data_IF_894844423683
#
_entry.id   IF_894844423683
#
_cell.length_a   1.000
_cell.length_b   1.000
_cell.length_c   1.000
_cell.angle_alpha   90.00
_cell.angle_beta   90.00
_cell.angle_gamma   90.00
#
_symmetry.space_group_name_H-M   'P 1'
#
loop_
_entity.id
_entity.type
_entity.pdbx_description
1 polymer ?
#
# COMPACT_ATOMS: atom_id res chain seq x y z
N UNK A 1 -1.66 11.06 12.92
CA UNK A 1 -3.09 10.80 13.36
C UNK A 1 -3.89 9.43 12.72
N UNK A 2 -4.42 9.10 13.56
CA UNK A 2 -4.62 7.68 13.21
C UNK A 2 -6.71 8.17 12.33
N UNK A 3 -6.47 8.25 11.16
CA UNK A 3 -7.39 8.82 9.83
C UNK A 3 -8.32 7.28 9.67
N UNK A 4 -9.57 6.92 10.36
CA UNK A 4 -10.75 6.49 9.86
C UNK A 4 -11.22 5.83 10.89
N UNK A 5 -11.09 5.35 11.93
CA UNK A 5 -11.85 4.28 12.74
C UNK A 5 -12.80 5.65 14.00
N UNK A 6 -12.07 6.60 13.92
CA UNK A 6 -12.63 7.45 15.40
C UNK A 6 -12.37 8.64 15.08
N UNK A 7 -13.27 9.82 14.20
CA UNK A 7 -13.32 11.07 13.85
C UNK A 7 -13.70 11.17 15.06
N UNK A 8 -14.49 11.17 16.42
CA UNK A 8 -14.75 11.80 17.17
C UNK A 8 -14.20 12.43 18.72
N UNK A 9 -12.81 11.97 18.64
CA UNK A 9 -12.50 12.15 20.51
C UNK A 9 -10.75 12.03 20.06
N UNK A 10 -10.36 13.24 19.47
CA UNK A 10 -8.75 13.13 19.09
C UNK A 10 -8.38 14.68 19.54
N UNK A 11 -7.52 14.67 21.04
CA UNK A 11 -7.08 15.58 21.76
C UNK A 11 -5.40 15.14 21.06
N UNK A 12 -4.87 16.70 20.28
CA UNK A 12 -3.48 16.17 19.98
C UNK A 12 -2.55 15.03 18.66
N UNK A 13 -4.05 14.98 17.94
CA UNK A 13 -3.70 13.55 17.37
C UNK A 13 -3.13 12.23 17.59
N UNK A 14 -3.59 11.84 18.96
CA UNK A 14 -4.00 10.56 19.97
C UNK A 14 -5.35 9.86 20.10
N UNK A 15 -5.53 8.93 19.78
CA UNK A 15 -6.62 8.27 19.72
C UNK A 15 -6.29 7.90 21.77
N UNK A 16 -7.76 8.07 22.86
CA UNK A 16 -7.46 7.93 24.08
C UNK A 16 -6.96 6.21 23.90
N UNK A 17 -6.02 6.23 24.86
CA UNK A 17 -5.44 5.02 24.92
C UNK A 17 -4.43 4.23 24.63
N UNK A 18 -4.08 5.29 23.43
CA UNK A 18 -2.59 5.36 22.50
C UNK A 18 -1.28 5.75 23.59
N UNK A 19 -1.02 6.11 24.74
CA UNK A 19 -0.21 7.15 24.92
C UNK A 19 1.02 6.65 25.38
N UNK A 20 1.20 5.69 25.26
CA UNK A 20 2.62 4.69 25.34
C UNK A 20 2.86 4.15 24.38
N UNK A 21 1.94 3.52 23.14
CA UNK A 21 2.23 3.17 21.79
C UNK A 21 3.80 4.11 20.93
N UNK A 22 4.78 3.96 20.57
CA UNK A 22 5.90 4.24 20.03
C UNK A 22 5.40 4.80 18.93
N UNK A 23 5.86 6.20 18.67
CA UNK A 23 5.61 6.59 16.72
C UNK A 23 6.66 6.44 16.03
N UNK A 24 6.44 6.80 14.62
CA UNK A 24 5.44 7.36 14.07
C UNK A 24 4.47 5.60 14.13
N UNK A 25 3.19 5.81 14.47
CA UNK A 25 1.94 4.72 14.53
C UNK A 25 1.56 4.67 12.92
N UNK A 26 1.84 3.59 12.64
CA UNK A 26 1.05 3.22 11.17
C UNK A 26 -1.15 4.03 11.14
N UNK A 27 -1.03 5.22 10.92
CA UNK A 27 -2.24 5.37 10.68
C UNK A 27 -2.61 4.41 9.39
N UNK A 28 -3.82 4.14 9.60
CA UNK A 28 -4.35 3.40 8.42
C UNK A 28 -5.39 4.50 7.70
N UNK A 29 -4.18 4.90 6.64
CA UNK A 29 -4.65 5.03 5.31
C UNK A 29 -5.15 4.40 4.89
N UNK A 30 -5.74 4.44 3.41
CA UNK A 30 -6.04 3.73 2.55
C UNK A 30 -4.90 3.01 1.75
N UNK A 31 -3.84 2.09 2.53
CA UNK A 31 -2.53 1.25 2.10
C UNK A 31 -3.39 0.68 1.26
N UNK A 32 -3.40 0.65 0.00
CA UNK A 32 -3.63 -0.17 -1.32
C UNK A 32 -2.70 -1.24 -0.69
N UNK A 33 -2.07 -1.53 -0.06
CA UNK A 33 -1.03 -2.90 0.46
C UNK A 33 -1.15 -3.43 2.02
N UNK A 34 -1.21 -4.45 2.50
CA UNK A 34 -1.13 -4.65 3.71
C UNK A 34 -0.03 -5.00 4.33
N UNK A 35 -0.41 -3.81 4.71
CA UNK A 35 1.22 -3.01 5.49
C UNK A 35 1.91 -3.99 6.52
N UNK A 36 1.11 -4.87 7.73
CA UNK A 36 1.66 -6.23 8.35
C UNK A 36 2.55 -7.15 7.27
N UNK A 37 2.00 -7.55 6.23
CA UNK A 37 2.52 -8.57 5.17
C UNK A 37 3.65 -7.95 4.45
N UNK A 38 3.85 -6.86 3.85
CA UNK A 38 4.66 -6.27 3.50
C UNK A 38 6.10 -6.27 3.89
N UNK A 39 6.08 -6.26 5.50
CA UNK A 39 7.13 -6.27 5.99
C UNK A 39 7.75 -7.60 6.75
N UNK A 40 6.66 -8.67 6.43
CA UNK A 40 6.77 -10.27 6.58
C UNK A 40 7.09 -10.88 5.31
N UNK A 41 6.91 -9.95 4.18
CA UNK A 41 7.51 -10.37 2.74
C UNK A 41 9.21 -11.00 2.64
N UNK A 42 9.07 -11.73 1.16
CA UNK A 42 10.47 -11.59 0.96
C UNK A 42 10.86 -11.34 -0.44
N UNK A 43 10.52 -10.21 -0.50
CA UNK A 43 10.84 -9.83 -2.03
C UNK A 43 11.72 -8.72 -1.56
N UNK A 44 12.21 -8.73 -0.30
CA UNK A 44 13.29 -7.73 0.17
C UNK A 44 13.54 -6.07 -0.12
N UNK A 45 12.24 -5.72 -0.27
CA UNK A 45 12.27 -4.42 -0.12
C UNK A 45 11.35 -3.64 0.83
N UNK A 46 12.30 -2.75 1.53
CA UNK A 46 11.86 -1.84 2.99
C UNK A 46 11.29 -0.34 2.34
N UNK A 47 10.20 0.37 3.13
CA UNK A 47 9.24 1.03 2.95
C UNK A 47 10.56 2.47 3.95
N UNK A 48 10.42 3.50 3.21
CA UNK A 48 10.81 4.60 3.96
C UNK A 48 9.39 5.54 4.17
N UNK A 49 9.47 6.28 4.96
CA UNK A 49 8.63 7.11 5.02
C UNK A 49 8.46 8.43 4.24
N UNK A 50 7.13 9.01 3.55
CA UNK A 50 7.49 9.87 2.80
C UNK A 50 8.25 11.20 2.67
N UNK A 51 8.31 11.73 4.06
CA UNK A 51 9.61 12.79 3.97
C UNK A 51 10.70 12.05 4.33
N UNK A 52 11.41 10.80 3.77
CA UNK A 52 12.72 10.77 3.88
C UNK A 52 13.25 11.39 3.42
N UNK A 53 13.35 12.08 2.31
CA UNK A 53 14.11 12.78 0.79
C UNK A 53 14.15 14.24 1.97
N UNK A 54 13.35 14.60 2.56
CA UNK A 54 13.14 15.62 3.16
C UNK A 54 14.02 16.09 4.57
N UNK A 55 14.63 14.78 5.54
CA UNK A 55 15.33 14.81 6.26
C UNK A 55 16.32 15.41 6.27
N UNK A 56 16.74 16.60 7.24
CA UNK A 56 18.23 17.61 7.34
C UNK A 56 19.45 16.44 7.71
N UNK A 57 18.65 15.48 7.64
CA UNK A 57 20.10 14.78 8.40
C UNK A 57 20.53 13.74 7.22
N UNK A 58 19.47 13.66 6.34
CA UNK A 58 20.39 12.89 5.03
C UNK A 58 21.27 13.51 4.22
N UNK A 59 22.13 12.63 3.48
CA UNK A 59 23.75 13.29 3.07
C UNK A 59 22.62 13.80 2.11
N UNK A 60 23.27 14.98 1.82
CA UNK A 60 23.01 15.41 0.07
C UNK A 60 23.23 15.02 -1.01
N UNK A 61 24.34 13.96 -1.04
CA UNK A 61 24.96 12.80 -1.66
C UNK A 61 23.94 12.38 -2.32
N UNK A 62 22.93 11.68 -1.70
CA UNK A 62 21.95 10.78 -2.04
C UNK A 62 20.44 11.62 -2.40
N UNK A 63 19.98 12.41 -1.69
CA UNK A 63 18.78 13.55 -2.14
C UNK A 63 19.27 13.67 -3.33
N UNK A 64 20.36 14.78 -4.19
CA UNK A 64 20.81 15.10 -5.06
C UNK A 64 21.14 14.59 -6.36
N UNK A 65 21.25 12.54 -6.02
CA UNK A 65 20.97 11.71 -7.04
C UNK A 65 20.18 10.83 -7.24
N UNK A 66 19.03 11.54 -8.19
CA UNK A 66 17.92 11.34 -8.85
C UNK A 66 18.10 11.02 -10.15
N UNK A 67 17.86 9.97 -10.96
CA UNK A 67 17.42 9.46 -12.23
C UNK A 67 16.40 9.61 -12.17
N UNK A 68 15.78 10.09 -13.35
CA UNK A 68 14.30 9.71 -13.62
C UNK A 68 14.34 8.71 -14.78
N UNK A 69 13.50 8.05 -14.74
CA UNK A 69 13.03 6.88 -15.63
C UNK A 69 11.98 6.07 -16.32
N UNK A 70 11.58 6.47 -17.56
CA UNK A 70 10.40 6.39 -18.50
C UNK A 70 10.59 4.98 -18.79
N UNK A 71 9.64 3.81 -18.69
CA UNK A 71 9.59 2.86 -19.26
C UNK A 71 8.72 2.22 -20.01
N UNK A 72 8.88 2.41 -21.22
CA UNK A 72 7.70 2.83 -22.22
C UNK A 72 6.72 1.38 -22.63
N UNK A 73 7.20 0.11 -22.50
CA UNK A 73 6.94 -1.68 -22.30
C UNK A 73 7.45 -1.82 -20.96
N UNK A 74 6.18 -3.04 -20.92
CA UNK A 74 6.34 -4.02 -19.67
C UNK A 74 8.37 -4.45 -19.77
N UNK A 75 9.01 -4.31 -18.81
CA UNK A 75 9.84 -5.23 -19.03
C UNK A 75 10.70 -6.36 -17.97
N UNK A 76 11.15 -7.28 -18.27
CA UNK A 76 11.01 -8.45 -16.56
C UNK A 76 12.64 -8.06 -16.70
N UNK A 77 13.13 -8.73 -15.53
CA UNK A 77 14.39 -8.17 -14.51
C UNK A 77 15.40 -8.41 -15.13
N UNK A 78 15.64 -8.92 -16.16
CA UNK A 78 16.85 -8.87 -16.81
C UNK A 78 16.88 -7.60 -17.79
N UNK A 79 15.79 -7.42 -18.30
CA UNK A 79 15.28 -6.00 -19.14
C UNK A 79 15.83 -4.74 -18.41
N UNK A 80 14.88 -5.05 -17.07
CA UNK A 80 15.14 -3.70 -16.04
C UNK A 80 16.47 -3.30 -15.73
N UNK A 81 17.30 -4.34 -15.65
CA UNK A 81 18.96 -4.30 -15.00
C UNK A 81 19.74 -3.58 -16.55
N UNK A 82 19.40 -4.30 -17.58
CA UNK A 82 20.05 -3.53 -18.52
C UNK A 82 20.01 -1.84 -19.03
N UNK A 83 18.15 -2.00 -18.70
CA UNK A 83 17.99 -0.38 -19.03
C UNK A 83 18.10 1.12 -17.96
N UNK A 84 18.25 0.36 -16.48
CA UNK A 84 18.93 1.23 -15.50
C UNK A 84 20.53 1.19 -15.44
N UNK A 85 20.97 0.17 -16.15
CA UNK A 85 22.69 0.17 -15.90
C UNK A 85 23.12 1.57 -16.00
N UNK A 86 22.97 2.75 -17.08
CA UNK A 86 23.49 3.86 -17.31
C UNK A 86 22.88 4.42 -16.01
N UNK A 87 22.33 4.58 -15.35
CA UNK A 87 21.63 5.06 -13.73
C UNK A 87 22.47 3.99 -12.42
N UNK A 88 23.76 3.55 -12.85
CA UNK A 88 24.57 2.64 -11.78
C UNK A 88 24.95 3.57 -10.61
N UNK A 89 24.92 5.00 -11.19
CA UNK A 89 25.80 5.68 -9.74
C UNK A 89 24.24 6.73 -9.22
N UNK A 90 23.00 6.42 -9.56
CA UNK A 90 21.94 6.92 -9.39
C UNK A 90 21.52 6.09 -8.03
N UNK A 91 21.63 7.01 -6.58
CA UNK A 91 20.73 6.46 -5.47
C UNK A 91 19.48 6.32 -5.12
N UNK A 92 18.98 6.85 -6.52
CA UNK A 92 17.71 7.06 -6.60
C UNK A 92 16.92 6.91 -7.48
N UNK A 93 15.81 6.40 -8.02
CA UNK A 93 15.38 5.70 -9.54
C UNK A 93 14.39 6.13 -9.13
N UNK A 94 13.33 7.41 -9.73
CA UNK A 94 12.16 7.91 -9.87
C UNK A 94 11.57 7.72 -11.52
N UNK A 95 10.38 6.49 -11.13
CA UNK A 95 10.28 6.14 -12.39
C UNK A 95 8.75 6.91 -12.41
N UNK A 96 8.70 7.37 -13.49
CA UNK A 96 7.55 8.39 -14.33
C UNK A 96 6.19 7.83 -13.79
N UNK A 97 6.23 6.88 -14.47
CA UNK A 97 4.51 5.72 -14.67
C UNK A 97 5.36 3.91 -14.19
N UNK A 98 4.81 3.72 -12.78
CA UNK A 98 4.99 2.64 -12.50
C UNK A 98 3.98 1.24 -13.27
N UNK A 99 2.66 1.72 -13.58
CA UNK A 99 1.40 1.33 -14.31
C UNK A 99 2.12 0.42 -15.56
N UNK A 100 1.78 -0.65 -15.06
CA UNK A 100 2.47 -2.15 -16.52
C UNK A 100 3.96 -1.99 -16.83
N UNK A 101 4.68 -1.52 -15.79
CA UNK A 101 5.94 -1.48 -16.42
C UNK A 101 7.09 -2.51 -16.15
N UNK A 102 6.80 -3.53 -14.80
CA UNK A 102 7.38 -4.56 -14.73
C UNK A 102 6.30 -5.78 -14.93
N UNK A 103 6.67 -6.80 -15.94
CA UNK A 103 6.27 -8.01 -16.10
C UNK A 103 6.38 -9.29 -15.65
N UNK A 104 7.59 -8.81 -14.82
CA UNK A 104 7.59 -10.52 -14.08
C UNK A 104 9.61 -10.70 -14.20
N UNK A 105 9.85 -11.97 -13.62
CA UNK A 105 11.06 -12.71 -13.54
C UNK A 105 11.26 -13.54 -14.74
N UNK A 106 12.24 -13.75 -15.34
CA UNK A 106 12.62 -14.68 -16.33
C UNK A 106 12.81 -15.71 -15.85
N UNK A 107 13.09 -16.03 -14.74
CA UNK A 107 13.59 -17.66 -13.69
C UNK A 107 11.63 -17.71 -13.23
N UNK A 108 11.29 -18.79 -13.75
CA UNK A 108 10.15 -19.37 -13.12
C UNK A 108 9.72 -19.15 -12.09
N UNK A 109 10.78 -20.15 -11.14
CA UNK A 109 10.25 -20.66 -10.01
C UNK A 109 9.89 -19.20 -9.09
N UNK A 110 11.53 -18.31 -9.04
CA UNK A 110 11.29 -16.72 -9.37
C UNK A 110 9.94 -15.85 -9.24
N UNK A 111 9.62 -16.01 -10.69
CA UNK A 111 8.42 -15.31 -10.91
C UNK A 111 7.01 -16.02 -10.51
N UNK A 112 6.97 -17.28 -10.23
CA UNK A 112 5.77 -18.09 -9.32
C UNK A 112 5.65 -17.31 -8.02
N UNK A 113 7.01 -17.09 -7.28
CA UNK A 113 7.15 -17.02 -5.60
C UNK A 113 6.23 -15.47 -5.59
N UNK A 114 7.09 -14.66 -6.54
CA UNK A 114 6.87 -13.02 -6.93
C UNK A 114 5.77 -12.86 -7.43
N UNK A 115 4.54 -13.78 -7.99
CA UNK A 115 3.19 -13.50 -8.06
C UNK A 115 2.51 -14.11 -6.91
N UNK A 116 2.99 -14.66 -6.13
CA UNK A 116 2.00 -15.50 -4.60
C UNK A 116 2.35 -14.14 -3.92
N UNK A 117 3.47 -13.87 -3.43
CA UNK A 117 3.37 -12.56 -2.72
C UNK A 117 3.08 -11.83 -2.88
N UNK A 118 2.97 -11.02 -4.15
CA UNK A 118 2.18 -10.05 -4.34
C UNK A 118 0.88 -9.92 -4.84
N UNK A 119 0.13 -11.49 -4.53
CA UNK A 119 -1.35 -11.85 -4.99
C UNK A 119 -1.45 -11.34 -3.24
N UNK A 120 -0.55 -12.08 -2.17
CA UNK A 120 -1.12 -12.18 -0.55
C UNK A 120 -1.05 -10.29 -0.12
N UNK A 121 0.26 -9.91 -0.98
CA UNK A 121 0.24 -8.11 -0.37
C UNK A 121 -1.26 -7.97 -0.46
N UNK A 122 -1.67 -7.58 -2.21
CA UNK A 122 -2.86 -6.71 -2.87
C UNK A 122 -3.78 -7.65 -2.14
N UNK A 123 -4.07 -8.78 -2.13
CA UNK A 123 -5.41 -9.40 -2.05
C UNK A 123 -5.50 -9.19 -0.19
N UNK A 124 -5.83 -7.77 -0.03
CA UNK A 124 -6.47 -6.92 1.10
C UNK A 124 -8.05 -7.15 1.49
N UNK A 125 -8.68 -8.02 2.12
CA UNK A 125 -9.80 -8.07 1.96
C UNK A 125 -10.18 -6.88 3.32
N UNK A 126 -10.74 -5.49 3.31
CA UNK A 126 -11.03 -5.12 4.72
C UNK A 126 -12.51 -6.05 5.16
N UNK A 127 -12.36 -5.63 6.70
CA UNK A 127 -13.51 -6.20 6.97
C UNK A 127 -14.56 -4.99 6.70
N UNK A 128 -16.05 -5.33 6.39
CA UNK A 128 -16.64 -4.30 5.51
C UNK A 128 -16.43 -2.92 6.55
N UNK A 129 -16.33 -1.72 6.14
CA UNK A 129 -16.56 -0.48 7.02
C UNK A 129 -17.93 0.32 6.36
N UNK A 130 -18.49 0.31 8.05
CA UNK A 130 -20.07 0.67 7.92
C UNK A 130 -20.11 2.42 8.37
N UNK A 131 -20.02 3.20 7.08
CA UNK A 131 -20.53 4.48 7.16
C UNK A 131 -21.68 5.01 6.51
N UNK A 132 -22.72 5.80 6.81
CA UNK A 132 -23.65 6.40 6.32
C UNK A 132 -23.13 7.75 6.14
N UNK A 133 -23.49 8.13 4.93
CA UNK A 133 -23.32 9.83 4.43
C UNK A 133 -24.58 10.31 4.71
N UNK A 134 -24.64 11.11 5.98
CA UNK A 134 -26.06 11.77 5.62
C UNK A 134 -27.62 10.64 6.79
N UNK A 135 -27.31 9.95 7.80
CA UNK A 135 -28.31 9.58 8.37
C UNK A 135 -28.16 9.81 9.67
N UNK A 136 -29.60 10.98 9.70
CA UNK A 136 -29.95 11.44 11.15
C UNK A 136 -30.06 10.25 12.14
N UNK A 137 -30.16 9.38 12.23
CA UNK A 137 -30.59 8.12 12.62
C UNK A 137 -30.27 6.44 13.04
N UNK A 138 -29.48 6.19 12.57
CA UNK A 138 -28.60 4.84 13.13
C UNK A 138 -27.88 5.35 14.66
N UNK A 139 -27.97 4.04 15.82
CA UNK A 139 -26.90 4.03 16.50
C UNK A 139 -25.46 3.97 15.99
N UNK A 140 -24.72 4.49 16.89
CA UNK A 140 -23.34 4.43 16.89
C UNK A 140 -22.69 3.56 16.37
N UNK A 141 -22.92 2.29 17.02
CA UNK A 141 -22.13 1.06 16.18
C UNK A 141 -23.91 -0.19 16.31
N UNK A 142 -23.54 -0.16 14.32
CA UNK A 142 -24.45 -1.03 14.20
C UNK A 142 -23.58 -2.07 13.58
N UNK A 143 -24.16 -3.31 13.58
CA UNK A 143 -23.27 -4.36 12.60
C UNK A 143 -23.04 -4.33 10.92
N UNK A 144 -22.00 -4.32 10.64
CA UNK A 144 -22.07 -4.78 9.16
C UNK A 144 -22.79 -5.96 8.37
N UNK A 145 -23.09 -5.49 6.79
CA UNK A 145 -23.68 -6.76 6.73
C UNK A 145 -24.60 -8.02 7.15
N UNK A 146 -25.14 -7.83 7.99
CA UNK A 146 -26.35 -8.65 8.53
C UNK A 146 -26.97 -7.91 10.04
N UNK A 147 -28.28 -8.30 10.00
CA UNK A 147 -29.18 -7.86 11.30
C UNK A 147 -28.72 -8.80 11.81
N UNK A 148 -28.70 -8.82 13.74
CA UNK A 148 -28.54 -9.66 14.33
C UNK A 148 -29.70 -10.51 14.61
N UNK A 149 -30.52 -9.99 14.63
CA UNK A 149 -32.34 -9.75 14.93
C UNK A 149 -32.85 -9.39 13.97
N UNK A 150 -33.94 -10.48 13.39
CA UNK A 150 -35.33 -9.65 12.54
C UNK A 150 -35.70 -8.46 12.75
N UNK A 151 -35.53 -7.52 11.96
CA UNK A 151 -35.74 -5.75 12.12
C UNK A 151 -34.45 -5.01 12.48
N UNK A 152 -33.36 -5.27 12.46
CA UNK A 152 -32.16 -4.76 12.97
C UNK A 152 -31.70 -3.72 11.56
N UNK A 153 -32.00 -2.64 11.63
CA UNK A 153 -30.66 -1.65 10.79
C UNK A 153 -29.28 -2.09 10.51
N UNK A 154 -29.19 -2.61 9.41
CA UNK A 154 -27.70 -2.96 9.22
C UNK A 154 -27.15 -2.21 8.09
N UNK A 155 -25.94 -1.81 8.11
CA UNK A 155 -25.13 -1.00 6.81
C UNK A 155 -24.93 -2.23 6.00
N UNK A 156 -25.03 -1.67 4.53
CA UNK A 156 -24.86 -2.93 3.11
C UNK A 156 -23.66 -2.71 3.56
N UNK A 157 -22.92 -4.16 2.85
CA UNK A 157 -21.61 -4.67 2.66
C UNK A 157 -21.16 -3.96 1.57
N UNK A 158 -19.99 -3.02 2.02
CA UNK A 158 -19.13 -2.79 0.80
C UNK A 158 -17.68 -3.66 1.12
N UNK A 159 -17.81 -4.62 0.40
CA UNK A 159 -16.70 -5.82 0.14
C UNK A 159 -15.37 -4.73 -0.53
N UNK A 160 -14.35 -5.20 0.45
CA UNK A 160 -12.99 -4.68 -0.18
C UNK A 160 -12.84 -4.80 -1.61
N UNK A 161 -11.80 -3.65 -1.74
CA UNK A 161 -11.44 -3.71 -3.33
C UNK A 161 -10.89 -5.47 -4.12
N UNK A 162 -11.39 -4.97 -5.60
CA UNK A 162 -11.36 -5.76 -6.31
C UNK A 162 -10.27 -6.74 -6.38
N UNK A 163 -10.20 -7.34 -6.62
CA UNK A 163 -8.92 -8.76 -7.02
C UNK A 163 -7.65 -7.80 -7.87
N UNK A 164 -6.25 -7.86 -7.37
CA UNK A 164 -5.68 -7.60 -7.81
C UNK A 164 -5.39 -7.21 -9.75
N UNK A 165 -5.19 -6.99 -10.57
CA UNK A 165 -4.89 -6.80 -12.09
C UNK A 165 -3.32 -7.52 -12.03
N UNK A 166 -4.01 -8.85 -12.89
CA UNK A 166 -2.87 -9.62 -13.42
C UNK A 166 -1.71 -8.82 -14.02
N UNK A 167 -0.17 -9.20 -13.58
CA UNK A 167 0.71 -8.39 -14.48
C UNK A 167 0.59 -8.44 -15.88
N UNK A 168 1.01 -7.11 -16.37
CA UNK A 168 1.22 -6.98 -18.18
C UNK A 168 1.97 -8.44 -18.87
N UNK A 169 1.92 -8.83 -20.02
CA UNK A 169 2.65 -9.36 -20.66
C UNK A 169 3.95 -9.17 -20.85
N UNK A 170 5.32 -10.09 -20.88
CA UNK A 170 6.48 -9.81 -21.70
C UNK A 170 6.25 -9.40 -22.93
N UNK A 171 7.27 -8.41 -23.51
CA UNK A 171 6.95 -8.25 -24.91
C UNK A 171 8.07 -9.48 -25.54
N UNK A 172 7.60 -10.13 -26.33
CA UNK A 172 8.80 -10.86 -26.93
C UNK A 172 9.60 -10.49 -27.91
#
# INVERSE_FOLDING_TARGET
>A
CYCDFMWKEMRNCRVGGAETMRLPFDCPMDHVFDTPKWFENSLGVSIREPSFLQNYRLQPSVNGSIARVKIENPVNDVQVKELLKQYESAHIIEIDDAINAFCGFVDHDTNSRFLAETQALLHYRRTPFCMMEGSNNAPLFSQCCYPRKPGDKFFPCIDGFDAPKALPACPV
#
